data_IF_661646731721
#
_entry.id   IF_661646731721
#
_cell.length_a   1.000
_cell.length_b   1.000
_cell.length_c   1.000
_cell.angle_alpha   90.00
_cell.angle_beta   90.00
_cell.angle_gamma   90.00
#
_symmetry.space_group_name_H-M   'P 1'
#
loop_
_entity.id
_entity.type
_entity.pdbx_description
1 polymer ?
#
# COMPACT_ATOMS: atom_id res chain seq x y z
N UNK A 1 18.30 -41.41 -23.37
CA UNK A 1 18.94 -39.52 -24.02
C UNK A 1 17.68 -39.17 -24.47
N UNK A 2 16.59 -39.56 -24.14
CA UNK A 2 15.51 -38.51 -24.61
C UNK A 2 14.03 -38.55 -23.34
N UNK A 3 14.26 -39.53 -22.89
CA UNK A 3 13.13 -39.51 -21.47
C UNK A 3 13.60 -39.12 -20.32
N UNK A 4 14.58 -38.00 -20.13
CA UNK A 4 14.89 -37.86 -19.23
C UNK A 4 14.25 -36.15 -18.56
N UNK A 5 13.64 -35.83 -20.05
CA UNK A 5 13.38 -34.72 -20.34
C UNK A 5 11.68 -34.01 -20.08
N UNK A 6 11.31 -35.05 -20.02
CA UNK A 6 9.76 -35.10 -19.99
C UNK A 6 9.07 -35.44 -18.35
N UNK A 7 9.79 -35.39 -17.43
CA UNK A 7 9.51 -35.10 -16.17
C UNK A 7 9.61 -33.88 -15.49
N UNK A 8 9.71 -33.14 -16.27
CA UNK A 8 10.26 -31.66 -15.67
C UNK A 8 9.01 -31.00 -15.93
N UNK A 9 8.07 -30.93 -16.08
CA UNK A 9 7.22 -30.40 -16.79
C UNK A 9 5.53 -30.45 -15.85
N UNK A 10 5.56 -31.55 -15.21
CA UNK A 10 4.76 -31.55 -13.79
C UNK A 10 4.90 -31.33 -12.53
N UNK A 11 5.58 -30.79 -11.98
CA UNK A 11 6.10 -29.99 -10.46
C UNK A 11 5.77 -28.70 -10.32
N UNK A 12 5.05 -27.89 -11.17
CA UNK A 12 4.41 -26.77 -10.98
C UNK A 12 2.85 -26.67 -9.82
N UNK A 13 2.81 -27.93 -9.16
CA UNK A 13 1.84 -28.06 -8.39
C UNK A 13 1.73 -28.93 -7.08
N UNK A 14 2.59 -28.06 -6.03
CA UNK A 14 1.88 -28.67 -4.57
C UNK A 14 3.09 -28.03 -3.92
N UNK A 15 3.31 -27.38 -2.98
CA UNK A 15 3.68 -27.48 -1.72
C UNK A 15 2.99 -26.80 -0.46
N UNK A 16 1.80 -26.44 -0.92
CA UNK A 16 1.64 -25.45 0.51
C UNK A 16 0.61 -25.68 1.85
N UNK A 17 1.44 -26.84 2.44
CA UNK A 17 1.46 -27.43 3.85
C UNK A 17 2.88 -27.58 4.08
N UNK A 18 3.44 -26.84 5.22
CA UNK A 18 4.18 -27.77 6.25
C UNK A 18 4.12 -26.14 7.42
N UNK A 19 3.67 -25.80 8.06
CA UNK A 19 4.32 -26.48 9.76
C UNK A 19 4.96 -25.88 10.50
N UNK A 20 4.74 -25.30 11.28
CA UNK A 20 6.10 -24.65 12.71
C UNK A 20 6.93 -23.30 12.13
N UNK A 21 6.65 -22.65 13.06
CA UNK A 21 7.90 -21.93 13.52
C UNK A 21 8.55 -20.47 13.21
N UNK A 22 8.00 -19.76 12.05
CA UNK A 22 8.76 -19.12 11.04
C UNK A 22 7.61 -17.83 11.22
N UNK A 23 7.62 -16.98 11.81
CA UNK A 23 6.45 -15.51 12.27
C UNK A 23 7.19 -14.53 11.09
N UNK A 24 7.69 -14.76 10.14
CA UNK A 24 8.31 -13.63 9.05
C UNK A 24 7.36 -13.75 8.07
N UNK A 25 7.97 -15.08 7.10
CA UNK A 25 7.54 -14.81 5.61
C UNK A 25 6.46 -14.59 5.06
N UNK A 26 5.48 -15.45 6.05
CA UNK A 26 4.18 -15.69 5.64
C UNK A 26 2.80 -14.79 5.79
N UNK A 27 3.28 -13.56 7.26
CA UNK A 27 3.30 -12.62 7.56
C UNK A 27 3.06 -10.95 6.24
N UNK A 28 4.62 -10.99 5.55
CA UNK A 28 4.52 -9.91 4.44
C UNK A 28 3.95 -10.54 3.08
N UNK A 29 4.06 -12.24 3.10
CA UNK A 29 3.06 -12.81 1.56
C UNK A 29 1.58 -12.18 1.81
N UNK A 30 0.89 -12.22 3.43
CA UNK A 30 -0.55 -11.69 3.39
C UNK A 30 -0.61 -10.40 2.82
N UNK A 31 0.32 -9.66 3.53
CA UNK A 31 0.11 -7.86 3.41
C UNK A 31 0.46 -8.01 1.95
N UNK A 32 1.43 -8.39 0.77
CA UNK A 32 1.58 -8.48 -0.48
C UNK A 32 0.22 -8.27 -1.05
N UNK A 33 -0.44 -9.49 -0.76
CA UNK A 33 -1.87 -10.61 -1.49
C UNK A 33 -2.85 -9.26 -1.26
N UNK A 34 -2.89 -8.57 -0.11
CA UNK A 34 -3.68 -7.51 0.69
C UNK A 34 -3.25 -6.04 -0.36
N UNK A 35 -2.08 -5.87 -0.60
CA UNK A 35 -1.67 -4.54 -1.45
C UNK A 35 -2.28 -4.51 -2.29
N UNK A 36 -2.09 -5.60 -3.29
CA UNK A 36 -1.98 -6.29 -4.80
C UNK A 36 -3.60 -6.21 -4.64
N UNK A 37 -4.40 -6.49 -3.73
CA UNK A 37 -5.94 -6.22 -4.45
C UNK A 37 -6.60 -5.40 -3.78
N UNK A 38 -5.82 -4.20 -3.22
CA UNK A 38 -6.27 -2.44 -3.15
C UNK A 38 -5.58 -1.85 -4.28
N UNK A 39 -4.57 -2.34 -5.03
CA UNK A 39 -4.14 -2.02 -6.03
C UNK A 39 -5.08 -2.51 -7.30
N UNK A 40 -5.78 -3.55 -7.60
CA UNK A 40 -6.27 -3.84 -8.42
C UNK A 40 -8.09 -2.98 -8.57
N UNK A 41 -8.26 -3.31 -7.30
CA UNK A 41 -9.22 -2.14 -6.79
C UNK A 41 -9.32 -0.73 -7.42
N UNK A 42 -7.79 -0.23 -6.86
CA UNK A 42 -8.05 1.17 -6.89
C UNK A 42 -7.36 1.56 -8.96
N UNK A 43 -7.00 0.31 -9.84
CA UNK A 43 -7.33 0.54 -11.03
C UNK A 43 -8.54 0.01 -11.75
N UNK A 44 -9.36 -0.92 -11.31
CA UNK A 44 -10.67 -0.79 -11.56
C UNK A 44 -11.85 -0.01 -11.21
N UNK A 45 -11.62 0.82 -10.32
CA UNK A 45 -12.02 2.27 -10.00
C UNK A 45 -11.84 3.10 -10.76
N UNK A 46 -10.73 3.34 -11.51
CA UNK A 46 -10.43 4.34 -12.34
C UNK A 46 -11.03 4.15 -13.94
N UNK A 47 -11.20 3.00 -14.19
CA UNK A 47 -11.73 1.83 -15.44
C UNK A 47 -12.88 2.18 -15.41
N UNK A 48 -13.97 2.10 -14.24
CA UNK A 48 -15.76 1.82 -14.37
C UNK A 48 -15.96 3.28 -14.40
N UNK A 49 -16.73 3.85 -15.70
CA UNK A 49 -17.73 4.56 -15.35
C UNK A 49 -18.66 4.66 -14.43
N UNK A 50 -19.37 5.89 -13.96
CA UNK A 50 -20.56 5.72 -13.15
C UNK A 50 -20.53 5.89 -11.61
N UNK A 51 -18.84 6.15 -11.62
CA UNK A 51 -18.44 6.28 -9.74
C UNK A 51 -18.29 7.78 -9.82
N UNK A 52 -19.36 8.37 -8.60
CA UNK A 52 -19.77 9.95 -8.48
C UNK A 52 -18.17 10.32 -7.89
N UNK A 53 -17.54 11.96 -9.17
CA UNK A 53 -16.17 12.46 -8.71
C UNK A 53 -15.84 12.17 -7.05
N UNK A 54 -16.37 13.03 -6.35
CA UNK A 54 -16.55 12.88 -5.04
C UNK A 54 -15.75 11.62 -4.18
N UNK A 55 -16.73 10.77 -4.76
CA UNK A 55 -16.46 9.55 -3.89
C UNK A 55 -15.11 9.04 -4.37
N UNK A 56 -14.93 9.05 -5.97
CA UNK A 56 -14.15 8.17 -6.17
C UNK A 56 -12.70 9.23 -5.72
N UNK A 57 -12.70 10.43 -5.65
CA UNK A 57 -11.35 11.15 -4.88
C UNK A 57 -11.42 10.57 -3.77
N UNK A 58 -11.57 10.94 -3.26
CA UNK A 58 -12.24 10.44 -1.80
C UNK A 58 -11.74 8.55 -1.33
N UNK A 59 -12.34 7.94 -2.13
CA UNK A 59 -11.80 6.30 -2.12
C UNK A 59 -10.48 6.03 -2.65
N UNK A 60 -10.02 6.97 -3.40
CA UNK A 60 -8.30 6.67 -3.72
C UNK A 60 -7.98 7.61 -2.79
N UNK A 61 -8.12 8.68 -2.17
CA UNK A 61 -6.97 9.07 -1.18
C UNK A 61 -7.20 8.29 0.21
N UNK A 62 -8.27 7.49 0.30
CA UNK A 62 -8.10 6.61 1.73
C UNK A 62 -7.28 5.48 1.01
N UNK A 63 -7.47 4.61 -0.05
CA UNK A 63 -6.92 3.17 -0.41
C UNK A 63 -5.26 3.59 -0.50
N UNK A 64 -4.86 4.94 -0.66
CA UNK A 64 -3.17 5.40 -0.71
C UNK A 64 -2.71 5.42 0.34
N UNK A 65 -3.36 6.42 1.40
CA UNK A 65 -3.03 6.19 2.35
C UNK A 65 -3.04 5.16 3.30
N UNK A 66 -4.18 4.07 3.29
CA UNK A 66 -4.13 2.41 3.56
C UNK A 66 -2.54 1.75 3.13
N UNK A 67 -2.45 1.93 1.82
CA UNK A 67 -1.20 1.08 1.31
C UNK A 67 -0.02 1.45 1.58
N UNK A 68 -0.05 3.18 1.94
CA UNK A 68 1.24 3.89 2.60
C UNK A 68 1.61 3.49 4.17
N UNK A 69 0.69 3.10 4.71
CA UNK A 69 0.56 2.89 5.88
C UNK A 69 0.92 1.49 6.35
N UNK A 70 0.03 0.52 5.35
CA UNK A 70 0.96 -0.85 5.41
C UNK A 70 2.17 -1.42 4.81
N UNK A 71 2.41 -0.35 4.01
CA UNK A 71 4.05 -0.37 3.45
C UNK A 71 4.75 -0.39 4.42
N UNK A 72 4.88 1.17 5.03
CA UNK A 72 5.78 2.05 6.02
C UNK A 72 5.69 1.21 7.13
N UNK A 73 4.48 -0.07 7.85
CA UNK A 73 4.22 -0.70 9.07
C UNK A 73 5.09 -2.05 8.63
N UNK A 74 4.56 -2.42 7.90
CA UNK A 74 5.41 -3.74 7.67
C UNK A 74 6.68 -3.72 6.57
N UNK A 75 6.82 -3.47 5.47
CA UNK A 75 7.70 -3.21 4.37
C UNK A 75 8.85 -2.80 4.92
N UNK A 76 8.78 -1.62 5.32
CA UNK A 76 9.77 -0.44 5.77
C UNK A 76 10.27 -1.05 7.24
N UNK A 77 9.56 -2.06 7.96
CA UNK A 77 10.48 -2.42 9.18
C UNK A 77 10.26 -1.87 10.28
N UNK A 78 9.05 -0.32 10.20
CA UNK A 78 9.00 0.86 11.41
C UNK A 78 8.51 -0.40 12.28
N UNK A 79 7.26 -1.03 12.58
CA UNK A 79 6.39 -2.05 13.46
C UNK A 79 7.33 -2.84 14.08
N UNK A 80 8.61 -3.24 13.36
CA UNK A 80 9.62 -3.99 14.32
C UNK A 80 10.98 -3.62 14.73
N UNK A 81 11.21 -1.88 13.95
CA UNK A 81 12.36 -1.25 14.15
C UNK A 81 12.81 -0.64 15.57
N UNK A 82 13.49 0.51 15.52
CA UNK A 82 13.84 0.79 16.89
C UNK A 82 12.66 2.60 16.38
N UNK A 83 12.80 3.02 17.69
CA UNK A 83 11.90 3.88 17.49
C UNK A 83 12.24 5.07 16.94
N UNK A 84 13.85 5.36 16.96
CA UNK A 84 14.34 6.50 16.25
C UNK A 84 14.22 6.57 14.37
N UNK A 85 13.93 5.39 14.24
CA UNK A 85 13.82 5.10 12.47
C UNK A 85 12.46 5.30 12.28
N UNK A 86 11.59 5.17 12.81
CA UNK A 86 9.93 5.49 13.07
C UNK A 86 10.04 6.97 12.93
N UNK A 87 10.93 7.86 14.49
CA UNK A 87 10.59 9.16 14.25
C UNK A 87 11.40 9.91 12.73
N UNK A 88 12.41 9.27 12.16
CA UNK A 88 12.90 9.89 11.25
C UNK A 88 12.38 9.57 9.70
N UNK A 89 11.14 9.01 10.31
CA UNK A 89 10.56 8.54 9.01
C UNK A 89 9.04 9.90 9.03
N UNK A 90 8.44 9.66 10.42
CA UNK A 90 7.21 10.19 10.25
C UNK A 90 7.54 12.25 10.43
N UNK A 91 8.61 12.03 11.37
CA UNK A 91 9.09 13.38 11.53
C UNK A 91 9.23 14.30 10.07
N UNK A 92 9.88 14.01 8.73
CA UNK A 92 9.54 14.73 7.79
C UNK A 92 8.37 14.56 6.96
N UNK A 93 7.28 13.38 7.09
CA UNK A 93 5.62 13.59 6.78
C UNK A 93 5.26 14.59 7.40
N UNK A 94 5.17 14.70 8.47
CA UNK A 94 4.45 15.63 9.16
C UNK A 94 5.22 16.91 8.79
N UNK A 95 5.99 17.47 8.55
CA UNK A 95 6.83 18.34 8.13
C UNK A 95 6.42 18.58 6.68
N UNK A 96 6.50 18.21 6.19
CA UNK A 96 5.88 18.12 4.48
C UNK A 96 4.24 18.37 4.56
N UNK A 97 3.55 17.11 5.26
CA UNK A 97 2.17 17.75 5.23
C UNK A 97 2.02 19.62 5.79
N UNK A 98 2.31 19.48 6.84
CA UNK A 98 2.58 21.29 7.70
C UNK A 98 2.68 21.56 6.26
N UNK A 99 3.51 21.71 5.77
CA UNK A 99 4.11 22.79 4.85
C UNK A 99 2.74 23.02 3.77
N UNK A 100 2.24 21.43 3.39
CA UNK A 100 1.37 21.80 2.15
C UNK A 100 -0.03 22.69 2.73
N UNK A 101 -0.04 22.03 4.26
CA UNK A 101 -1.60 23.05 4.76
C UNK A 101 -0.92 24.60 4.58
N UNK A 102 0.31 25.09 5.03
CA UNK A 102 0.21 26.15 5.11
C UNK A 102 0.63 27.19 4.18
N UNK A 103 1.21 26.23 2.98
CA UNK A 103 1.00 26.95 1.87
C UNK A 103 -0.49 27.00 0.97
N UNK A 104 -1.14 26.03 1.37
CA UNK A 104 -2.73 26.31 1.00
C UNK A 104 -3.27 27.41 1.38
N UNK A 105 -2.72 27.69 2.70
CA UNK A 105 -3.18 28.55 4.01
C UNK A 105 -2.66 30.14 3.52
N UNK A 106 -1.63 30.26 3.11
CA UNK A 106 -0.73 31.72 2.17
C UNK A 106 -1.16 31.70 1.01
N UNK A 107 -1.79 30.66 0.04
CA UNK A 107 -2.09 31.15 -1.19
C UNK A 107 -3.60 31.76 -1.15
N UNK A 108 -4.25 31.77 0.33
CA UNK A 108 -6.02 31.25 -0.01
C UNK A 108 -6.31 30.23 -1.27
N UNK A 109 -6.20 29.41 -1.16
CA UNK A 109 -6.21 27.86 -2.12
C UNK A 109 -6.97 27.37 -1.37
N UNK A 110 -7.94 27.54 0.05
CA UNK A 110 -8.48 26.84 0.66
C UNK A 110 -9.86 26.39 0.00
N UNK A 111 -10.11 25.24 -0.69
CA UNK A 111 -10.94 24.71 -1.95
C UNK A 111 -12.24 24.51 -1.31
N UNK A 112 -12.47 25.12 0.12
CA UNK A 112 -13.41 24.81 0.70
C UNK A 112 -14.49 26.43 1.37
N UNK A 113 -13.36 27.50 0.92
CA UNK A 113 -14.04 28.98 1.05
C UNK A 113 -14.28 29.25 -0.56
N UNK A 114 -15.66 29.86 -0.20
CA UNK A 114 -16.41 30.34 -1.41
C UNK A 114 -15.66 32.26 -1.39
N UNK A 115 -14.72 32.45 -2.58
CA UNK A 115 -14.10 33.89 -2.48
C UNK A 115 -15.72 34.67 -2.60
N UNK A 116 -15.29 35.69 -2.08
CA UNK A 116 -16.57 37.13 -2.43
C UNK A 116 -15.64 37.75 -3.53
#
# INVERSE_FOLDING_TARGET
>A
MAELHATAATQAGGHAGAEGGHATVATYVRIAVVLTVLTAIEVASLYIPGIPYVLLVVGLLFMSVLKFALVVGFYMHLRYDSPILRALFVGPLLIAIAIILALMALFSAFILLPRP
#
